data_IF_981738728486
#
_entry.id   IF_981738728486
#
_cell.length_a   1.000
_cell.length_b   1.000
_cell.length_c   1.000
_cell.angle_alpha   90.00
_cell.angle_beta   90.00
_cell.angle_gamma   90.00
#
_symmetry.space_group_name_H-M   'P 1'
#
loop_
_entity.id
_entity.type
_entity.pdbx_description
1 polymer ?
#
# COMPACT_ATOMS: atom_id res chain seq x y z
N UNK A 1 4.67 -5.34 -63.54
CA UNK A 1 3.44 -5.13 -62.38
C UNK A 1 4.38 -6.35 -61.43
N UNK A 2 4.55 -5.83 -60.12
CA UNK A 2 5.23 -6.72 -59.56
C UNK A 2 4.39 -5.87 -58.08
N UNK A 3 3.25 -6.35 -57.25
CA UNK A 3 2.61 -6.21 -55.92
C UNK A 3 3.33 -5.73 -54.78
N UNK A 4 3.47 -5.15 -54.30
CA UNK A 4 4.06 -4.76 -52.98
C UNK A 4 3.04 -5.60 -51.62
N UNK A 5 3.41 -6.39 -51.37
CA UNK A 5 3.03 -7.24 -50.24
C UNK A 5 3.21 -6.39 -49.19
N UNK A 6 2.18 -5.72 -48.60
CA UNK A 6 2.16 -5.17 -47.67
C UNK A 6 2.07 -5.84 -46.33
N UNK A 7 3.18 -5.65 -45.60
CA UNK A 7 3.58 -6.98 -44.29
C UNK A 7 2.72 -5.99 -42.83
N UNK A 8 1.45 -6.71 -42.52
CA UNK A 8 0.69 -6.23 -41.33
C UNK A 8 1.28 -5.78 -40.20
N UNK A 9 1.55 -4.76 -40.12
CA UNK A 9 1.97 -4.32 -38.69
C UNK A 9 1.23 -4.44 -37.70
N UNK A 10 2.53 -5.24 -36.72
CA UNK A 10 1.72 -5.63 -35.26
C UNK A 10 1.50 -4.77 -34.32
N UNK A 11 0.54 -5.03 -33.77
CA UNK A 11 0.04 -4.11 -32.87
C UNK A 11 0.21 -4.60 -31.79
N UNK A 12 0.92 -3.61 -30.80
CA UNK A 12 1.67 -4.02 -29.15
C UNK A 12 0.25 -4.44 -28.53
N UNK A 13 -0.24 -5.38 -28.12
CA UNK A 13 -0.75 -5.97 -26.94
C UNK A 13 -0.79 -5.18 -25.68
N UNK A 14 -1.45 -4.48 -24.79
CA UNK A 14 -0.99 -4.46 -23.34
C UNK A 14 -0.98 -5.59 -22.80
N UNK A 15 0.08 -5.51 -22.37
CA UNK A 15 0.24 -6.39 -21.24
C UNK A 15 -0.40 -6.24 -20.02
N UNK A 16 -1.08 -7.26 -19.19
CA UNK A 16 -1.10 -7.01 -17.64
C UNK A 16 -0.12 -6.47 -16.67
N UNK A 17 -0.76 -5.15 -16.25
CA UNK A 17 0.23 -5.15 -14.92
C UNK A 17 0.86 -6.01 -13.88
N UNK A 18 2.24 -5.34 -12.98
CA UNK A 18 2.12 -6.31 -12.41
C UNK A 18 1.26 -6.32 -11.04
N UNK A 19 1.38 -7.73 -10.65
CA UNK A 19 0.19 -7.95 -9.49
C UNK A 19 1.21 -6.76 -8.38
N UNK A 20 -0.17 -6.84 -7.05
CA UNK A 20 -0.01 -5.86 -6.44
C UNK A 20 0.77 -6.45 -5.41
N UNK A 21 1.88 -5.52 -5.16
CA UNK A 21 2.86 -5.96 -4.39
C UNK A 21 2.37 -6.07 -2.91
N UNK A 22 2.96 -7.18 -2.38
CA UNK A 22 2.47 -7.06 -0.30
C UNK A 22 2.34 -5.78 0.46
N UNK A 23 1.25 -5.26 0.92
CA UNK A 23 1.87 -4.06 1.35
C UNK A 23 3.00 -4.60 2.38
N UNK A 24 3.69 -3.07 2.84
CA UNK A 24 5.00 -3.26 3.47
C UNK A 24 4.42 -3.05 5.06
N UNK A 25 4.49 -3.95 5.91
CA UNK A 25 3.53 -3.59 7.34
C UNK A 25 3.94 -2.97 8.02
N UNK A 26 5.56 -1.78 7.90
CA UNK A 26 5.95 -0.74 8.28
C UNK A 26 5.07 0.21 7.69
N UNK A 27 4.69 0.52 6.50
CA UNK A 27 3.89 1.46 6.05
C UNK A 27 2.49 2.11 6.98
N UNK A 28 1.70 1.15 7.35
CA UNK A 28 1.33 1.52 8.19
C UNK A 28 1.31 1.49 9.48
N UNK A 29 2.47 1.49 10.36
CA UNK A 29 2.36 2.18 10.98
C UNK A 29 3.31 3.57 11.48
N UNK A 30 4.17 3.53 9.92
CA UNK A 30 4.33 5.03 9.40
C UNK A 30 3.21 6.31 9.45
N UNK A 31 2.43 5.87 8.75
CA UNK A 31 0.56 6.84 8.74
C UNK A 31 0.22 6.47 9.81
N UNK A 32 -0.17 5.60 11.22
CA UNK A 32 -0.54 5.68 12.46
C UNK A 32 0.71 6.32 13.07
N UNK A 33 1.69 6.78 13.31
CA UNK A 33 2.52 7.58 14.07
C UNK A 33 2.33 8.43 13.42
N UNK A 34 2.43 9.30 12.32
CA UNK A 34 1.61 10.48 11.69
C UNK A 34 0.82 10.61 12.17
N UNK A 35 -0.52 10.37 12.44
CA UNK A 35 -1.68 10.14 13.49
C UNK A 35 -1.26 10.60 14.65
N UNK A 36 -0.15 10.37 15.36
CA UNK A 36 0.23 11.18 16.84
C UNK A 36 0.86 13.00 16.16
N UNK A 37 0.38 12.71 15.41
CA UNK A 37 1.00 14.85 14.97
C UNK A 37 -0.31 15.48 15.66
N UNK A 38 0.11 16.61 16.40
CA UNK A 38 -1.02 17.49 17.11
C UNK A 38 -2.18 17.07 18.26
N UNK A 39 -1.72 15.90 19.01
CA UNK A 39 -2.46 15.16 20.12
C UNK A 39 -2.93 15.79 21.17
N UNK A 40 -1.72 17.47 21.51
CA UNK A 40 -2.65 18.30 22.72
C UNK A 40 -3.54 18.62 21.92
N UNK A 41 -3.90 19.37 20.41
CA UNK A 41 -5.04 19.72 19.80
C UNK A 41 -6.73 19.01 19.93
N UNK A 42 -6.39 17.91 20.49
CA UNK A 42 -7.78 16.97 20.20
C UNK A 42 -8.30 16.77 21.77
N UNK A 43 -9.17 16.37 21.77
CA UNK A 43 -10.05 16.22 23.35
C UNK A 43 -9.48 14.13 23.51
N UNK A 44 -9.25 14.39 24.83
CA UNK A 44 -8.21 12.65 25.69
C UNK A 44 -9.02 11.73 25.14
N UNK A 45 -10.32 11.20 24.17
CA UNK A 45 -10.95 10.33 23.60
C UNK A 45 -10.10 10.25 22.41
N UNK A 46 -10.25 11.25 21.68
CA UNK A 46 -9.50 11.03 20.58
C UNK A 46 -8.02 10.31 21.03
N UNK A 47 -7.27 10.82 21.50
CA UNK A 47 -5.63 10.54 22.09
C UNK A 47 -5.94 9.24 22.35
N UNK A 48 -6.98 8.55 22.87
CA UNK A 48 -6.84 7.14 23.12
C UNK A 48 -7.00 6.48 22.23
N UNK A 49 -7.82 6.91 20.94
CA UNK A 49 -8.38 6.33 19.79
C UNK A 49 -7.01 6.32 18.83
N UNK A 50 -6.21 7.39 18.38
CA UNK A 50 -5.11 7.63 18.01
C UNK A 50 -4.19 6.35 18.33
N UNK A 51 -3.99 6.37 19.76
CA UNK A 51 -3.12 5.27 20.33
C UNK A 51 -3.32 4.09 20.22
N UNK A 52 -4.66 3.61 20.18
CA UNK A 52 -5.03 2.33 20.11
C UNK A 52 -5.00 1.82 18.31
N UNK A 53 -5.05 2.36 17.29
CA UNK A 53 -4.88 2.63 16.02
C UNK A 53 -3.27 2.32 15.55
N UNK A 54 -2.48 2.70 16.81
CA UNK A 54 -0.95 2.64 16.60
C UNK A 54 -0.81 0.99 17.62
N UNK A 55 -1.32 0.98 18.35
CA UNK A 55 -1.01 -0.43 18.61
C UNK A 55 -1.77 -1.24 18.07
N UNK A 56 -2.70 -1.73 17.54
CA UNK A 56 -3.37 -2.52 16.78
C UNK A 56 -2.50 -2.64 14.82
N UNK A 57 -1.79 -2.01 14.59
CA UNK A 57 -1.16 -1.90 13.51
C UNK A 57 0.27 -2.66 13.78
N UNK A 58 0.82 -1.99 15.03
CA UNK A 58 2.37 -2.65 15.67
C UNK A 58 1.76 -4.08 15.63
N UNK A 59 0.71 -4.35 16.35
CA UNK A 59 0.08 -5.85 16.20
C UNK A 59 0.04 -6.67 15.33
N UNK A 60 -0.27 -5.60 14.36
CA UNK A 60 -0.70 -6.38 12.94
C UNK A 60 0.70 -6.98 12.08
N UNK A 61 1.31 -5.61 12.32
CA UNK A 61 2.93 -6.09 11.99
C UNK A 61 3.46 -7.12 12.71
N UNK A 62 3.44 -7.16 13.76
CA UNK A 62 4.55 -8.24 14.40
C UNK A 62 3.99 -9.80 13.82
N UNK A 63 2.62 -9.82 14.38
CA UNK A 63 1.72 -10.71 13.91
C UNK A 63 1.74 -11.40 12.68
N UNK A 64 1.90 -10.43 11.53
CA UNK A 64 2.74 -11.17 10.39
C UNK A 64 4.07 -11.72 10.13
N UNK A 65 4.68 -11.33 10.84
CA UNK A 65 6.28 -11.45 10.97
C UNK A 65 6.11 -12.78 11.53
N UNK A 66 5.43 -13.11 13.09
CA UNK A 66 5.27 -14.32 13.44
C UNK A 66 4.53 -15.55 13.34
N UNK A 67 4.35 -15.56 11.52
CA UNK A 67 4.04 -16.08 11.38
C UNK A 67 5.23 -17.75 10.38
N UNK A 68 4.87 -18.70 11.51
CA UNK A 68 5.87 -20.13 11.82
C UNK A 68 4.74 -21.08 11.17
#
# INVERSE_FOLDING_TARGET
>A
MVSVQQQPNPQPYPVPGPPPQPADPRAGIEEAMNGLENLDEVPLSEHVERFDAVHTELTFALSSIDKV
#
